data_IF_579657625008
#
_entry.id   IF_579657625008
#
_cell.length_a   1.000
_cell.length_b   1.000
_cell.length_c   1.000
_cell.angle_alpha   90.00
_cell.angle_beta   90.00
_cell.angle_gamma   90.00
#
_symmetry.space_group_name_H-M   'P 1'
#
loop_
_entity.id
_entity.type
_entity.pdbx_description
1 polymer ?
#
# COMPACT_ATOMS: atom_id res chain seq x y z
N UNK A 1 24.21 -44.08 6.03
CA UNK A 1 23.89 -42.95 6.58
C UNK A 1 22.72 -42.06 6.37
N UNK A 2 21.35 -42.78 5.24
CA UNK A 2 20.55 -42.66 4.78
C UNK A 2 19.35 -41.67 5.81
N UNK A 3 19.46 -42.93 7.28
CA UNK A 3 17.80 -42.63 8.04
C UNK A 3 18.15 -41.69 8.45
N UNK A 4 19.13 -40.88 8.96
CA UNK A 4 19.29 -39.48 9.75
C UNK A 4 19.07 -38.80 8.64
N UNK A 5 19.71 -38.67 7.29
CA UNK A 5 19.07 -37.54 6.33
C UNK A 5 18.09 -37.34 6.34
N UNK A 6 16.98 -38.66 6.24
CA UNK A 6 15.91 -38.75 5.60
C UNK A 6 14.80 -38.13 6.73
N UNK A 7 15.19 -38.39 8.04
CA UNK A 7 14.77 -37.83 9.28
C UNK A 7 15.11 -36.38 9.18
N UNK A 8 15.83 -35.83 9.13
CA UNK A 8 16.28 -34.21 8.81
C UNK A 8 15.43 -33.61 7.51
N UNK A 9 15.34 -34.19 6.62
CA UNK A 9 14.47 -33.96 5.20
C UNK A 9 13.47 -34.09 6.03
N UNK A 10 12.44 -35.22 6.37
CA UNK A 10 10.83 -34.95 6.93
C UNK A 10 10.83 -33.62 7.80
N UNK A 11 12.07 -33.37 8.69
CA UNK A 11 11.71 -32.42 9.52
C UNK A 11 11.78 -31.29 9.55
N UNK A 12 12.44 -31.08 8.33
CA UNK A 12 12.25 -29.79 7.51
C UNK A 12 11.53 -29.43 6.90
N UNK A 13 10.71 -30.25 6.02
CA UNK A 13 9.33 -30.67 5.62
C UNK A 13 8.51 -30.23 6.12
N UNK A 14 8.37 -30.68 7.35
CA UNK A 14 6.98 -30.49 8.58
C UNK A 14 7.69 -29.46 9.16
N UNK A 15 8.41 -28.53 9.43
CA UNK A 15 8.95 -26.93 9.87
C UNK A 15 8.46 -26.38 8.94
N UNK A 16 8.42 -26.19 7.17
CA UNK A 16 8.29 -25.49 6.21
C UNK A 16 6.28 -25.74 6.29
N UNK A 17 6.06 -26.67 6.44
CA UNK A 17 4.40 -27.00 6.42
C UNK A 17 3.75 -26.22 7.69
N UNK A 18 4.21 -26.66 8.53
CA UNK A 18 4.18 -25.39 10.03
C UNK A 18 4.30 -24.18 9.78
N UNK A 19 5.05 -23.73 9.36
CA UNK A 19 5.61 -22.34 8.59
C UNK A 19 5.07 -21.76 7.92
N UNK A 20 4.10 -22.37 7.43
CA UNK A 20 3.28 -22.08 5.88
C UNK A 20 2.50 -21.39 6.12
N UNK A 21 2.26 -19.32 6.04
CA UNK A 21 2.08 -18.58 5.86
C UNK A 21 0.41 -19.05 5.64
N UNK A 22 -0.66 -19.01 6.49
CA UNK A 22 -2.10 -19.09 6.37
C UNK A 22 -3.24 -18.10 6.52
N UNK A 23 -3.27 -17.99 5.24
CA UNK A 23 -4.58 -17.30 5.12
C UNK A 23 -5.65 -16.96 6.14
N UNK A 24 -5.70 -15.61 6.65
CA UNK A 24 -7.21 -15.56 7.29
C UNK A 24 -8.32 -15.68 7.23
N UNK A 25 -9.64 -16.11 7.62
CA UNK A 25 -10.71 -17.15 6.91
C UNK A 25 -11.45 -15.91 6.55
N UNK A 26 -12.04 -15.67 5.29
CA UNK A 26 -12.35 -14.63 4.44
C UNK A 26 -11.38 -13.97 4.10
N UNK A 27 -10.31 -14.10 3.62
CA UNK A 27 -9.45 -12.96 3.28
C UNK A 27 -9.60 -13.60 1.56
N UNK A 28 -9.40 -12.57 0.56
CA UNK A 28 -9.21 -12.64 -0.87
C UNK A 28 -8.11 -13.91 -1.19
N UNK A 29 -8.38 -14.14 -2.23
CA UNK A 29 -7.52 -15.23 -3.08
C UNK A 29 -6.22 -14.77 -3.66
N UNK A 30 -5.04 -14.97 -3.58
CA UNK A 30 -4.12 -14.49 -4.28
C UNK A 30 -2.52 -15.50 -4.27
N UNK A 31 -1.57 -14.96 -4.61
CA UNK A 31 -0.36 -16.32 -4.73
C UNK A 31 -0.17 -16.88 -3.16
N UNK A 32 0.77 -17.57 -3.06
CA UNK A 32 0.97 -18.33 -1.91
C UNK A 32 2.49 -17.81 -1.67
N UNK A 33 2.11 -17.58 -0.56
CA UNK A 33 3.46 -16.78 0.22
C UNK A 33 4.15 -17.41 0.64
N UNK A 34 5.55 -17.08 0.68
CA UNK A 34 7.06 -18.21 1.63
C UNK A 34 7.09 -17.60 2.90
N UNK A 35 7.20 -18.45 3.99
CA UNK A 35 7.34 -17.81 5.16
C UNK A 35 9.00 -16.96 5.18
N UNK A 36 8.20 -16.12 6.05
CA UNK A 36 8.51 -14.46 5.84
C UNK A 36 8.79 -13.43 5.32
N UNK A 37 9.30 -14.01 4.32
CA UNK A 37 9.22 -12.81 2.70
C UNK A 37 8.34 -12.50 2.02
N UNK A 38 6.97 -13.90 2.18
CA UNK A 38 5.74 -13.41 1.41
C UNK A 38 6.06 -13.73 0.16
N UNK A 39 4.93 -12.72 -0.45
CA UNK A 39 5.69 -12.69 -1.88
C UNK A 39 6.14 -11.77 -2.67
N UNK A 40 7.21 -10.76 -1.87
CA UNK A 40 8.35 -9.85 -2.46
C UNK A 40 8.88 -10.48 -3.42
N UNK A 41 9.62 -11.68 -3.28
CA UNK A 41 10.50 -12.23 -4.38
C UNK A 41 9.76 -12.66 -5.55
N UNK A 42 8.47 -13.40 -5.61
CA UNK A 42 8.03 -13.78 -6.45
C UNK A 42 7.92 -12.76 -7.11
N UNK A 43 7.17 -11.50 -6.62
CA UNK A 43 7.03 -10.42 -7.74
C UNK A 43 8.04 -9.27 -8.07
N UNK A 44 9.03 -9.66 -7.18
CA UNK A 44 10.22 -8.66 -7.64
C UNK A 44 9.94 -7.03 -7.20
N UNK A 45 9.43 -6.83 -6.46
CA UNK A 45 9.01 -6.20 -5.67
C UNK A 45 10.03 -4.96 -5.08
N UNK A 46 11.23 -5.40 -5.16
CA UNK A 46 12.00 -4.90 -4.37
C UNK A 46 12.93 -3.96 -5.86
N UNK A 47 13.03 -4.13 -6.64
CA UNK A 47 13.87 -4.08 -7.96
C UNK A 47 13.59 -2.98 -8.52
N UNK A 48 11.64 -2.80 -8.55
CA UNK A 48 11.41 -0.96 -9.29
C UNK A 48 10.16 -1.09 -9.14
N UNK A 49 9.58 0.53 -8.62
CA UNK A 49 8.25 0.71 -9.42
C UNK A 49 7.71 0.59 -10.23
N UNK A 50 7.87 -0.01 -11.61
CA UNK A 50 8.29 -0.24 -12.98
C UNK A 50 8.03 -1.75 -12.97
N UNK A 51 8.25 -2.57 -12.53
CA UNK A 51 8.07 -4.12 -12.61
C UNK A 51 6.91 -4.51 -11.19
N UNK A 52 6.42 -3.38 -10.81
CA UNK A 52 5.35 -3.86 -9.93
C UNK A 52 3.95 -3.94 -10.51
N UNK A 53 4.08 -3.08 -11.92
CA UNK A 53 2.91 -2.79 -12.62
C UNK A 53 2.28 -3.78 -13.14
N UNK A 54 3.35 -4.52 -14.17
CA UNK A 54 3.19 -5.81 -14.81
C UNK A 54 2.24 -7.39 -14.07
N UNK A 55 3.25 -7.08 -13.18
CA UNK A 55 2.86 -8.32 -12.01
C UNK A 55 1.43 -8.39 -11.14
N UNK A 56 1.42 -6.86 -10.88
CA UNK A 56 0.19 -6.74 -10.51
C UNK A 56 -1.15 -6.97 -11.87
N UNK A 57 -1.16 -6.93 -12.75
CA UNK A 57 -2.10 -7.06 -13.78
C UNK A 57 -2.28 -8.60 -14.21
N UNK A 58 -0.95 -9.23 -14.13
CA UNK A 58 -0.81 -10.38 -14.29
C UNK A 58 -1.69 -11.39 -12.97
N UNK A 59 -1.87 -10.65 -11.84
CA UNK A 59 -1.99 -11.38 -10.76
C UNK A 59 -3.62 -10.76 -10.87
N UNK A 60 -3.85 -9.93 -11.29
CA UNK A 60 -5.14 -9.48 -11.65
C UNK A 60 -6.05 -10.23 -13.06
N UNK A 61 -5.61 -10.62 -13.64
CA UNK A 61 -5.94 -11.78 -14.63
C UNK A 61 -6.12 -12.87 -14.14
N UNK A 62 -5.35 -13.56 -13.38
CA UNK A 62 -5.42 -14.87 -12.83
C UNK A 62 -6.31 -14.91 -11.20
N UNK A 63 -6.22 -13.28 -10.39
CA UNK A 63 -7.16 -13.86 -9.13
C UNK A 63 -8.00 -12.65 -9.12
N UNK A 64 -8.65 -11.87 -10.22
CA UNK A 64 -9.66 -10.49 -10.28
C UNK A 64 -9.25 -9.61 -9.79
N UNK A 65 -10.38 -8.82 -9.95
CA UNK A 65 -10.05 -7.19 -9.64
C UNK A 65 -9.48 -6.74 -7.91
N UNK A 66 -9.36 -8.48 -7.14
CA UNK A 66 -9.22 -7.79 -5.83
C UNK A 66 -8.84 -9.24 -4.98
N UNK A 67 -7.38 -8.96 -4.40
CA UNK A 67 -6.39 -9.86 -4.48
C UNK A 67 -6.21 -9.88 -3.70
N UNK A 68 -4.96 -10.92 -2.34
CA UNK A 68 -4.44 -11.12 -1.80
C UNK A 68 -2.91 -11.09 -2.22
N UNK A 69 -1.97 -10.25 -1.41
CA UNK A 69 -0.25 -10.13 -1.26
C UNK A 69 0.27 -10.27 -0.11
N UNK A 70 1.17 -10.97 0.25
CA UNK A 70 1.95 -11.07 1.79
C UNK A 70 3.18 -10.33 1.41
N UNK A 71 3.26 -8.71 2.28
CA UNK A 71 4.48 -8.25 1.93
C UNK A 71 5.33 -8.62 3.14
N UNK A 72 6.40 -9.22 2.98
CA UNK A 72 7.33 -9.92 4.42
C UNK A 72 6.23 -11.26 4.74
N UNK A 73 6.11 -10.44 6.12
CA UNK A 73 4.72 -11.44 6.96
C UNK A 73 3.51 -10.70 7.19
N UNK A 74 3.40 -9.41 6.38
CA UNK A 74 2.03 -9.14 6.40
C UNK A 74 1.37 -8.80 4.97
N UNK A 75 0.10 -9.33 5.84
CA UNK A 75 -0.83 -9.77 4.67
C UNK A 75 -1.43 -7.88 4.13
N UNK A 76 -1.46 -8.11 2.54
CA UNK A 76 -2.02 -6.69 1.90
C UNK A 76 -2.99 -7.26 1.12
N UNK A 77 -4.52 -6.01 0.70
CA UNK A 77 -4.95 -6.63 -0.19
C UNK A 77 -5.26 -5.38 -1.48
N UNK A 78 -4.92 -5.75 -2.87
CA UNK A 78 -4.64 -4.94 -3.88
C UNK A 78 -5.86 -5.13 -4.27
N UNK A 79 -6.83 -4.25 -4.39
CA UNK A 79 -8.17 -3.30 -5.15
C UNK A 79 -7.58 -2.94 -6.64
N UNK A 80 -8.62 -3.50 -7.72
CA UNK A 80 -8.05 -2.96 -8.88
C UNK A 80 -9.29 -3.10 -9.56
N UNK A 81 -9.46 -2.12 -10.45
CA UNK A 81 -10.86 -1.40 -11.46
C UNK A 81 -11.39 -0.73 -10.50
N UNK A 82 -12.26 -0.07 -11.30
CA UNK A 82 -13.14 1.09 -11.02
C UNK A 82 -14.56 1.13 -10.02
N UNK A 83 -14.61 -0.41 -10.07
CA UNK A 83 -15.79 -0.86 -9.18
C UNK A 83 -15.90 -0.80 -7.87
N UNK A 84 -14.35 -1.65 -7.90
CA UNK A 84 -14.07 -2.01 -6.65
C UNK A 84 -13.39 -0.82 -5.67
N UNK A 85 -12.71 -0.23 -6.49
CA UNK A 85 -11.98 1.09 -6.28
C UNK A 85 -13.20 1.80 -5.55
N UNK A 86 -14.32 2.08 -6.29
CA UNK A 86 -15.66 3.00 -6.00
C UNK A 86 -16.02 2.72 -4.66
N UNK A 87 -15.93 1.41 -4.45
CA UNK A 87 -16.87 0.82 -3.00
C UNK A 87 -15.57 0.77 -2.17
N UNK A 88 -14.46 0.88 -2.29
CA UNK A 88 -13.23 0.57 -0.93
C UNK A 88 -13.50 2.55 -0.66
N UNK A 89 -13.03 2.64 -2.03
CA UNK A 89 -12.21 4.33 -1.31
C UNK A 89 -13.78 5.13 -1.29
N UNK A 90 -15.07 5.32 -1.90
CA UNK A 90 -15.95 5.69 -1.86
C UNK A 90 -17.60 5.65 -0.86
N UNK A 91 -17.86 4.26 -1.09
CA UNK A 91 -18.68 4.16 -0.30
C UNK A 91 -18.41 3.42 1.22
N UNK A 92 -17.02 3.01 1.20
CA UNK A 92 -16.53 2.30 2.57
C UNK A 92 -15.47 3.26 3.00
N UNK A 93 -15.34 4.78 2.58
CA UNK A 93 -13.97 5.61 2.71
C UNK A 93 -13.66 5.88 4.15
N UNK A 94 -14.40 5.25 5.02
CA UNK A 94 -14.12 5.51 6.61
C UNK A 94 -13.47 4.24 6.92
N UNK A 95 -14.17 3.03 6.29
CA UNK A 95 -13.08 1.81 6.86
C UNK A 95 -11.86 1.49 5.72
N UNK A 96 -11.79 2.26 5.13
CA UNK A 96 -9.95 2.17 4.54
C UNK A 96 -9.60 3.63 4.53
N UNK A 97 -9.89 4.12 4.91
CA UNK A 97 -9.17 6.01 5.73
C UNK A 97 -8.02 5.01 6.21
N UNK A 98 -7.42 4.27 7.18
CA UNK A 98 -6.48 4.17 8.43
C UNK A 98 -5.78 4.13 6.95
N UNK A 99 -4.14 4.70 7.85
CA UNK A 99 -2.86 4.65 7.17
C UNK A 99 -1.82 3.61 7.78
N UNK A 100 -1.00 2.96 7.08
CA UNK A 100 -0.35 2.08 8.03
C UNK A 100 0.98 2.80 9.22
N UNK A 101 0.64 2.37 10.05
CA UNK A 101 1.48 3.28 11.26
C UNK A 101 3.16 2.43 11.38
N UNK A 102 3.50 1.57 10.46
CA UNK A 102 4.67 0.81 11.03
C UNK A 102 5.97 1.86 10.97
N UNK A 103 6.72 1.61 11.99
CA UNK A 103 8.30 1.72 11.66
C UNK A 103 9.05 2.38 10.45
N UNK A 104 8.75 1.25 10.04
CA UNK A 104 9.47 1.27 8.10
C UNK A 104 8.49 2.28 7.38
N UNK A 105 7.37 2.38 6.69
CA UNK A 105 6.89 3.33 6.61
C UNK A 105 6.68 4.87 7.41
N UNK A 106 6.88 4.91 8.64
CA UNK A 106 6.91 6.14 9.70
C UNK A 106 8.37 6.62 9.19
N UNK A 107 9.44 5.50 9.34
CA UNK A 107 10.91 6.00 8.72
C UNK A 107 11.13 6.52 7.56
N UNK A 108 10.67 6.11 6.63
CA UNK A 108 10.42 6.15 4.90
C UNK A 108 9.90 7.66 5.02
N UNK A 109 8.29 7.86 5.95
CA UNK A 109 7.88 8.85 5.32
C UNK A 109 8.44 10.11 6.87
N UNK A 110 9.63 9.99 6.86
CA UNK A 110 10.24 10.95 7.88
C UNK A 110 9.28 11.73 9.14
N UNK A 111 8.21 11.28 9.48
CA UNK A 111 7.17 11.65 10.41
C UNK A 111 6.66 13.16 9.99
N UNK A 112 6.81 13.48 8.30
CA UNK A 112 6.28 14.60 8.12
C UNK A 112 5.50 14.87 7.37
N UNK A 113 4.68 14.91 8.81
CA UNK A 113 3.42 15.86 8.15
C UNK A 113 2.08 14.91 8.52
N UNK A 114 0.89 15.84 8.80
CA UNK A 114 -0.37 15.21 9.38
C UNK A 114 -1.24 14.65 8.47
N UNK A 115 -0.27 14.37 6.46
CA UNK A 115 -1.10 13.43 5.70
C UNK A 115 -1.03 11.83 5.97
N UNK A 116 -0.39 11.92 6.88
CA UNK A 116 0.53 10.55 7.01
C UNK A 116 -0.26 9.84 8.50
N UNK A 117 -0.58 10.94 8.90
CA UNK A 117 -1.10 10.70 10.60
C UNK A 117 -2.42 9.53 10.42
N UNK A 118 -2.92 8.25 11.42
CA UNK A 118 -4.15 7.45 11.36
C UNK A 118 -5.14 8.53 11.04
N UNK A 119 -6.12 7.66 11.18
CA UNK A 119 -7.72 8.78 10.14
C UNK A 119 -8.40 8.76 11.96
N UNK A 120 -8.15 9.88 12.07
CA UNK A 120 -8.64 10.36 13.63
C UNK A 120 -9.34 11.58 13.67
N UNK A 121 -9.38 12.66 14.92
CA UNK A 121 -10.04 13.52 14.51
C UNK A 121 -9.00 14.95 14.65
N UNK A 122 -7.81 14.33 14.67
CA UNK A 122 -6.64 15.18 14.76
C UNK A 122 -6.44 15.47 13.42
N UNK A 123 -6.31 14.15 12.12
CA UNK A 123 -6.15 14.33 10.60
C UNK A 123 -7.16 15.37 10.42
N UNK A 124 -8.92 14.88 10.86
CA UNK A 124 -10.03 15.32 10.31
C UNK A 124 -9.42 17.49 10.37
N UNK A 125 -9.52 17.51 11.37
CA UNK A 125 -8.89 18.87 11.90
C UNK A 125 -7.72 20.25 10.94
N UNK A 126 -7.14 18.67 10.89
CA UNK A 126 -5.48 19.30 10.04
C UNK A 126 -6.25 19.57 8.81
N UNK A 127 -6.61 18.75 8.20
CA UNK A 127 -7.46 18.60 6.86
C UNK A 127 -8.16 19.86 6.58
N UNK A 128 -9.15 19.97 7.63
CA UNK A 128 -10.10 21.20 7.64
C UNK A 128 -9.40 22.41 7.55
N UNK A 129 -8.37 22.90 8.13
CA UNK A 129 -7.52 24.45 8.31
C UNK A 129 -7.11 24.00 7.04
N UNK A 130 -5.64 23.31 7.04
CA UNK A 130 -4.94 23.24 5.93
C UNK A 130 -6.16 23.47 4.28
N UNK A 131 -7.10 23.12 3.85
CA UNK A 131 -7.91 23.30 3.40
C UNK A 131 -8.45 24.46 3.20
N UNK A 132 -9.10 25.36 4.33
CA UNK A 132 -9.44 26.18 4.57
C UNK A 132 -8.61 27.43 3.81
N UNK A 133 -7.59 27.52 4.81
CA UNK A 133 -6.68 28.21 4.48
C UNK A 133 -5.77 28.70 3.53
N UNK A 134 -6.29 26.99 2.49
CA UNK A 134 -5.49 27.37 1.01
C UNK A 134 -6.42 27.88 0.53
N UNK A 135 -7.93 27.97 0.32
CA UNK A 135 -8.77 28.61 0.03
C UNK A 135 -8.75 29.82 0.24
N UNK A 136 -8.54 30.31 1.12
CA UNK A 136 -8.23 31.84 1.75
C UNK A 136 -6.94 32.11 0.89
N UNK A 137 -6.09 31.61 0.60
CA UNK A 137 -4.76 31.91 -0.48
C UNK A 137 -5.04 31.88 -1.93
N UNK A 138 -6.77 31.37 -1.83
CA UNK A 138 -7.19 31.71 -3.51
C UNK A 138 -7.20 29.94 -4.48
N UNK A 139 -6.91 29.55 -3.40
CA UNK A 139 -7.12 27.99 -3.97
C UNK A 139 -8.72 27.79 -4.90
N UNK A 140 -8.81 27.41 -6.31
CA UNK A 140 -9.74 27.62 -6.95
C UNK A 140 -10.04 28.63 -7.30
N UNK A 141 -9.60 29.83 -7.37
CA UNK A 141 -10.19 31.16 -7.22
C UNK A 141 -9.07 31.92 -8.49
N UNK A 142 -9.10 33.20 -9.09
CA UNK A 142 -8.53 33.82 -10.15
C UNK A 142 -7.81 34.29 -9.46
N UNK A 143 -7.36 34.60 -8.46
CA UNK A 143 -6.34 34.94 -7.57
C UNK A 143 -4.86 33.95 -7.82
N UNK A 144 -5.04 32.88 -7.63
CA UNK A 144 -4.14 31.77 -7.79
C UNK A 144 -4.01 31.47 -9.46
N UNK A 145 -4.90 31.98 -10.31
CA UNK A 145 -4.32 31.80 -11.44
C UNK A 145 -3.86 32.72 -12.17
N UNK A 146 -3.96 33.92 -11.82
CA UNK A 146 -2.89 35.01 -11.97
C UNK A 146 -1.06 34.55 -11.12
N UNK A 147 -1.16 34.15 -9.95
CA UNK A 147 -0.02 33.64 -9.40
C UNK A 147 0.64 33.17 -9.99
N UNK A 148 0.05 31.59 -10.71
CA UNK A 148 0.45 30.25 -11.52
C UNK A 148 0.95 31.22 -12.94
N UNK A 149 0.33 32.19 -13.01
CA UNK A 149 0.47 32.92 -14.39
C UNK A 149 1.76 34.04 -14.38
N UNK A 150 1.96 34.79 -13.10
CA UNK A 150 3.35 35.65 -13.05
C UNK A 150 4.58 34.03 -12.82
N UNK A 151 4.39 33.24 -12.11
CA UNK A 151 5.46 32.49 -12.42
C UNK A 151 5.91 31.70 -13.45
N UNK A 152 4.96 31.67 -14.58
CA UNK A 152 5.59 31.03 -16.00
C UNK A 152 5.94 32.26 -16.44
N UNK A 153 5.52 33.72 -16.13
CA UNK A 153 6.09 34.71 -17.01
C UNK A 153 7.24 34.79 -16.38
N UNK A 154 7.67 35.38 -14.97
CA UNK A 154 9.29 35.08 -14.31
C UNK A 154 9.15 34.37 -13.96
N UNK A 155 10.20 32.48 -14.08
CA UNK A 155 10.93 31.95 -13.61
C UNK A 155 11.66 32.44 -12.32
N UNK A 156 11.09 32.98 -11.20
CA UNK A 156 11.34 33.01 -9.99
C UNK A 156 12.67 31.48 -10.29
N UNK A 157 14.06 32.14 -9.69
CA UNK A 157 14.79 31.09 -9.61
C UNK A 157 14.73 30.08 -8.42
N UNK A 158 14.48 28.91 -8.81
CA UNK A 158 14.57 27.98 -8.21
C UNK A 158 15.34 26.85 -8.58
#
# INVERSE_FOLDING_TARGET
MDEKLCHCGLLTVLILYGFRSRRPKNFPPGPTALPFLGNVLNLNLLTSHLFCLPSCFQLRRTYGNVYSLYIGHRPAVVVSGTKALKEALVNKAVDFAGRPQDMYFNAILEDRGNFIADYGHKWKEHRRFSLMTMRNFGLGKQSMEQRILEELKSPSVI
#
